data_IF_809829457402
#
_entry.id   IF_809829457402
#
_cell.length_a   1.000
_cell.length_b   1.000
_cell.length_c   1.000
_cell.angle_alpha   90.00
_cell.angle_beta   90.00
_cell.angle_gamma   90.00
#
_symmetry.space_group_name_H-M   'P 1'
#
loop_
_entity.id
_entity.type
_entity.pdbx_description
1 polymer ?
#
# COMPACT_ATOMS: atom_id res chain seq x y z
N UNK A 1 30.30 -0.66 -3.91
CA UNK A 1 29.30 0.54 -3.73
C UNK A 1 28.39 0.73 -2.87
N UNK A 2 28.37 0.93 -1.24
CA UNK A 2 27.97 0.35 0.08
C UNK A 2 26.50 1.07 0.00
N UNK A 3 25.33 0.41 -0.67
CA UNK A 3 23.97 1.49 -0.43
C UNK A 3 23.36 1.43 0.92
N UNK A 4 23.60 2.75 0.96
CA UNK A 4 22.85 3.13 2.44
C UNK A 4 21.70 2.52 2.39
N UNK A 5 21.31 2.19 3.43
CA UNK A 5 19.60 1.77 3.36
C UNK A 5 18.49 2.38 3.88
N UNK A 6 18.54 3.56 3.13
CA UNK A 6 17.24 4.57 3.86
C UNK A 6 15.90 4.17 3.98
N UNK A 7 15.09 4.16 4.81
CA UNK A 7 14.04 3.49 4.88
C UNK A 7 12.85 4.32 4.23
N UNK A 8 12.94 3.74 2.98
CA UNK A 8 11.88 4.56 2.45
C UNK A 8 10.85 4.13 2.48
N UNK A 9 9.69 4.59 3.04
CA UNK A 9 8.52 3.76 3.79
C UNK A 9 7.49 3.99 2.29
N UNK A 10 7.50 4.21 1.48
CA UNK A 10 6.45 5.01 0.61
C UNK A 10 6.86 4.77 -1.15
N UNK A 11 5.70 4.21 -1.64
CA UNK A 11 5.83 3.89 -2.71
C UNK A 11 6.93 4.71 -4.06
N UNK A 12 6.14 6.47 -3.94
CA UNK A 12 6.66 7.28 -4.43
C UNK A 12 8.42 7.60 -4.48
N UNK A 13 8.83 7.25 -3.08
CA UNK A 13 9.93 7.41 -3.17
C UNK A 13 11.38 6.26 -3.67
N UNK A 14 10.64 5.02 -3.57
CA UNK A 14 11.11 3.79 -4.73
C UNK A 14 10.96 4.31 -5.89
N UNK A 15 9.81 4.76 -6.54
CA UNK A 15 9.57 5.57 -7.95
C UNK A 15 10.32 6.57 -8.27
N UNK A 16 10.55 7.10 -7.25
CA UNK A 16 11.57 8.53 -7.86
C UNK A 16 13.21 7.79 -7.53
N UNK A 17 13.42 6.91 -7.34
CA UNK A 17 14.84 6.64 -7.28
C UNK A 17 14.94 5.63 -8.26
N UNK A 18 13.95 4.76 -8.63
CA UNK A 18 14.09 4.05 -9.63
C UNK A 18 13.97 3.99 -10.88
N UNK A 19 12.85 5.55 -11.57
CA UNK A 19 12.74 6.07 -12.84
C UNK A 19 13.20 7.88 -11.77
N UNK A 20 14.35 7.96 -12.09
CA UNK A 20 14.81 9.52 -11.94
C UNK A 20 14.88 9.62 -13.06
N UNK A 21 15.04 11.21 -13.42
CA UNK A 21 15.14 11.81 -14.42
C UNK A 21 16.56 11.39 -15.11
N UNK A 22 17.52 11.22 -14.79
CA UNK A 22 18.39 10.54 -15.82
C UNK A 22 18.32 9.25 -16.48
N UNK A 23 17.74 8.09 -15.22
CA UNK A 23 17.58 6.86 -15.94
C UNK A 23 16.56 7.18 -17.31
N UNK A 24 15.18 8.29 -17.02
CA UNK A 24 14.46 8.41 -17.98
C UNK A 24 14.85 8.94 -19.59
N UNK A 25 15.75 9.59 -19.12
CA UNK A 25 16.46 10.66 -20.01
C UNK A 25 17.60 9.80 -21.33
N UNK A 26 18.11 9.23 -20.27
CA UNK A 26 19.13 8.00 -20.95
C UNK A 26 18.40 7.36 -21.98
N UNK A 27 17.15 6.19 -21.26
CA UNK A 27 16.69 5.33 -21.75
C UNK A 27 15.56 5.56 -22.54
N UNK A 28 14.61 6.90 -23.11
CA UNK A 28 13.46 6.89 -23.62
C UNK A 28 13.47 8.51 -23.85
N UNK A 29 14.32 9.27 -23.49
CA UNK A 29 14.17 10.75 -23.73
C UNK A 29 13.76 11.11 -24.90
N UNK A 30 15.04 10.64 -25.87
CA UNK A 30 15.32 10.91 -27.55
C UNK A 30 13.50 10.07 -28.03
N UNK A 31 13.25 8.99 -27.23
CA UNK A 31 11.70 8.38 -28.11
C UNK A 31 10.65 8.98 -27.64
N UNK A 32 10.56 9.31 -26.52
CA UNK A 32 9.25 10.56 -25.84
C UNK A 32 9.47 12.13 -27.34
N UNK A 33 10.55 12.49 -27.24
CA UNK A 33 10.82 13.76 -27.85
C UNK A 33 10.38 13.40 -29.48
N UNK A 34 10.49 12.47 -29.92
CA UNK A 34 10.16 12.04 -31.45
C UNK A 34 8.88 11.77 -31.72
N UNK A 35 8.16 11.29 -30.73
CA UNK A 35 6.89 10.73 -30.54
C UNK A 35 5.89 12.21 -30.21
N UNK A 36 6.42 12.17 -29.40
CA UNK A 36 5.41 13.86 -28.32
C UNK A 36 5.88 15.08 -28.75
N UNK A 37 7.31 15.54 -29.39
CA UNK A 37 7.75 16.34 -29.70
C UNK A 37 7.57 17.58 -28.34
N UNK A 38 7.72 16.57 -27.05
CA UNK A 38 8.25 17.19 -25.58
C UNK A 38 9.41 15.93 -24.86
N UNK A 39 10.10 16.98 -23.77
CA UNK A 39 10.78 16.23 -22.78
C UNK A 39 10.04 15.57 -22.04
N UNK A 40 10.74 14.47 -21.96
CA UNK A 40 10.05 13.06 -20.78
C UNK A 40 10.31 13.66 -19.36
N UNK A 41 9.43 13.37 -18.58
CA UNK A 41 9.22 13.64 -17.31
C UNK A 41 9.56 12.41 -16.61
N UNK A 42 10.34 12.80 -15.13
CA UNK A 42 10.29 11.56 -13.90
C UNK A 42 9.33 10.75 -14.15
N UNK A 43 9.69 9.81 -12.98
CA UNK A 43 8.59 8.93 -12.52
C UNK A 43 8.35 7.40 -12.78
N UNK A 44 8.48 7.53 -13.98
CA UNK A 44 8.09 6.47 -15.00
C UNK A 44 6.80 6.43 -14.95
N UNK A 45 5.43 7.34 -15.21
CA UNK A 45 4.34 7.04 -15.19
C UNK A 45 3.79 6.98 -16.55
N UNK A 46 2.65 6.08 -16.77
CA UNK A 46 1.93 5.42 -15.73
C UNK A 46 2.55 3.72 -15.81
N UNK A 47 3.96 3.63 -15.60
CA UNK A 47 4.02 2.15 -15.33
C UNK A 47 4.24 1.78 -14.04
N UNK A 48 3.51 0.75 -13.09
CA UNK A 48 3.53 0.41 -12.28
C UNK A 48 4.17 -1.15 -11.71
N UNK A 49 5.41 -1.68 -12.45
CA UNK A 49 6.31 -2.44 -12.40
C UNK A 49 6.60 -3.29 -13.37
N UNK A 50 5.52 -3.16 -14.59
CA UNK A 50 6.13 -4.35 -15.62
C UNK A 50 5.34 -3.89 -16.63
N UNK A 51 5.58 -2.84 -16.88
CA UNK A 51 5.14 -1.60 -18.39
C UNK A 51 6.58 -1.48 -18.67
N UNK A 52 6.07 -0.61 -19.89
CA UNK A 52 7.67 -0.28 -21.33
C UNK A 52 8.80 -0.03 -20.05
N UNK A 53 8.42 1.38 -19.40
CA UNK A 53 9.36 1.66 -18.59
C UNK A 53 10.35 0.69 -17.90
N UNK A 54 9.31 -0.37 -16.85
CA UNK A 54 10.27 -1.39 -16.07
C UNK A 54 10.97 -2.11 -16.84
N UNK A 55 11.04 -2.75 -18.25
CA UNK A 55 11.60 -3.51 -18.39
C UNK A 55 13.17 -3.17 -19.18
N UNK A 56 13.50 -1.96 -18.87
CA UNK A 56 15.09 -1.36 -18.38
C UNK A 56 15.66 -1.09 -17.35
N UNK A 57 14.75 -1.51 -16.30
CA UNK A 57 14.97 -1.52 -15.05
C UNK A 57 16.54 -2.99 -14.68
N UNK A 58 17.28 -2.35 -14.19
CA UNK A 58 17.85 -3.85 -13.45
C UNK A 58 17.22 -4.89 -12.57
N UNK A 59 17.66 -6.01 -12.64
CA UNK A 59 17.09 -6.80 -11.68
C UNK A 59 16.41 -6.43 -10.51
N UNK A 60 17.67 -5.41 -9.21
CA UNK A 60 17.46 -5.25 -8.36
C UNK A 60 16.47 -3.82 -8.07
N UNK A 61 16.62 -3.14 -8.93
CA UNK A 61 15.92 -1.77 -8.82
C UNK A 61 14.10 -2.39 -9.23
N UNK A 62 14.15 -3.39 -10.65
CA UNK A 62 12.98 -3.80 -10.70
C UNK A 62 12.00 -4.41 -9.43
N UNK A 63 12.66 -5.13 -8.14
CA UNK A 63 12.32 -5.74 -7.62
C UNK A 63 11.80 -5.42 -6.36
N UNK A 64 12.78 -3.89 -6.05
CA UNK A 64 12.27 -3.36 -5.13
C UNK A 64 11.58 -2.40 -5.19
N UNK A 65 11.17 -1.95 -6.33
CA UNK A 65 10.06 -1.36 -7.06
C UNK A 65 8.63 -2.27 -7.08
N UNK A 66 8.59 -2.92 -7.44
CA UNK A 66 7.83 -4.08 -7.23
C UNK A 66 6.73 -4.18 -6.38
N UNK A 67 7.82 -4.95 -5.01
CA UNK A 67 8.19 -5.07 -3.76
C UNK A 67 7.21 -4.00 -3.07
N UNK A 68 7.46 -2.91 -3.30
CA UNK A 68 6.93 -1.37 -2.49
C UNK A 68 5.50 -1.09 -3.47
N UNK A 69 5.68 -1.47 -4.87
CA UNK A 69 4.17 -1.64 -5.27
C UNK A 69 2.96 -2.67 -4.50
N UNK A 70 3.87 -3.83 -4.32
CA UNK A 70 2.68 -4.79 -3.80
C UNK A 70 1.65 -4.46 -2.57
N UNK A 71 3.12 -3.50 -1.75
CA UNK A 71 2.52 -3.14 -0.30
C UNK A 71 1.26 -2.06 -0.14
N UNK A 72 1.51 -1.24 -0.98
CA UNK A 72 0.57 -0.27 -1.39
C UNK A 72 -0.82 -0.55 -2.15
N UNK A 73 -0.39 -1.16 -3.05
CA UNK A 73 -1.50 -2.35 -3.45
C UNK A 73 -2.59 -3.08 -2.70
N UNK A 74 -1.61 -3.99 -1.37
CA UNK A 74 -2.69 -4.42 -0.37
C UNK A 74 -3.03 -3.52 0.27
N UNK A 75 -2.59 -1.89 0.66
CA UNK A 75 -3.70 -1.14 1.08
C UNK A 75 -4.91 -0.55 0.67
N UNK A 76 -4.54 -0.74 -0.95
CA UNK A 76 -5.85 0.52 -1.14
C UNK A 76 -7.26 -0.84 -1.13
N UNK A 77 -6.44 -2.00 -1.93
CA UNK A 77 -7.34 -3.29 -2.12
C UNK A 77 -8.45 -3.43 -0.29
N UNK A 78 -7.44 -3.09 0.13
CA UNK A 78 -8.70 -3.47 2.03
C UNK A 78 -9.12 -2.12 2.17
N UNK A 79 -8.55 -0.78 1.94
CA UNK A 79 -8.50 0.46 2.36
C UNK A 79 -10.35 0.94 2.63
N UNK A 80 -10.93 0.48 1.97
CA UNK A 80 -12.56 0.94 1.41
C UNK A 80 -12.95 0.01 2.19
N UNK A 81 -12.87 -1.56 2.14
CA UNK A 81 -13.42 -2.28 3.06
C UNK A 81 -13.42 -1.76 4.68
N UNK A 82 -12.60 -1.65 5.30
CA UNK A 82 -11.95 -0.89 6.25
C UNK A 82 -12.36 0.42 6.76
N UNK A 83 -12.02 0.97 5.83
CA UNK A 83 -13.21 2.55 6.00
C UNK A 83 -14.40 2.44 6.35
N UNK A 84 -15.15 1.32 5.41
CA UNK A 84 -16.56 1.44 5.91
C UNK A 84 -17.25 0.47 6.76
N UNK A 85 -16.21 -0.25 7.41
CA UNK A 85 -16.63 -0.96 8.47
C UNK A 85 -16.33 -0.04 10.04
N UNK A 86 -15.15 0.35 10.03
CA UNK A 86 -14.63 0.99 10.96
C UNK A 86 -16.47 2.58 11.48
N UNK A 87 -16.26 3.26 10.05
CA UNK A 87 -17.59 3.99 10.18
C UNK A 87 -19.37 3.51 10.40
N UNK A 88 -19.13 2.43 10.29
CA UNK A 88 -20.52 1.88 10.56
C UNK A 88 -20.16 1.25 11.96
N UNK A 89 -18.88 0.56 12.37
CA UNK A 89 -19.17 -0.20 13.46
C UNK A 89 -18.99 1.01 14.54
N UNK A 90 -18.19 1.92 14.14
CA UNK A 90 -17.83 3.17 15.49
C UNK A 90 -19.03 3.73 15.93
N UNK A 91 -20.34 3.52 15.20
CA UNK A 91 -21.63 4.16 15.50
C UNK A 91 -22.08 3.36 17.26
N UNK A 92 -22.28 1.85 17.02
CA UNK A 92 -22.01 1.76 18.32
C UNK A 92 -21.31 0.95 18.90
N UNK A 93 -20.12 1.03 18.74
CA UNK A 93 -18.62 0.14 19.56
C UNK A 93 -17.35 1.29 19.00
N UNK A 94 -17.54 2.48 20.01
CA UNK A 94 -16.65 3.80 19.23
C UNK A 94 -15.48 3.30 19.87
N UNK A 95 -14.69 2.49 21.12
CA UNK A 95 -13.55 2.12 21.80
C UNK A 95 -13.15 1.02 21.36
N UNK A 96 -14.38 0.13 21.11
CA UNK A 96 -13.46 -1.05 20.40
C UNK A 96 -13.54 -1.23 19.12
N UNK A 97 -13.90 -0.64 18.09
CA UNK A 97 -13.79 -0.58 16.53
C UNK A 97 -12.36 0.34 16.82
N UNK A 98 -12.12 1.67 17.63
CA UNK A 98 -10.81 2.51 17.64
C UNK A 98 -9.35 1.44 17.83
N UNK A 99 -9.95 0.43 19.04
CA UNK A 99 -8.74 0.26 19.74
C UNK A 99 -8.18 -1.37 18.21
N UNK A 100 -9.33 -2.13 17.92
CA UNK A 100 -9.34 -2.86 16.94
C UNK A 100 -8.25 -2.55 15.74
N UNK A 101 -9.40 -1.18 15.25
CA UNK A 101 -8.43 -0.58 14.13
C UNK A 101 -7.26 0.08 14.20
N UNK A 102 -6.70 0.49 15.39
CA UNK A 102 -5.41 0.54 15.54
C UNK A 102 -3.95 -0.53 15.92
N UNK A 103 -4.91 -1.88 16.22
CA UNK A 103 -4.30 -3.13 15.44
C UNK A 103 -3.94 -3.42 14.06
N UNK A 104 -4.74 -3.18 13.33
CA UNK A 104 -5.44 -2.55 12.07
C UNK A 104 -3.82 -1.44 11.43
N UNK A 105 -3.70 -1.21 12.16
CA UNK A 105 -2.62 0.44 11.11
C UNK A 105 -0.98 -0.45 11.97
N UNK A 106 -1.24 -1.09 12.91
CA UNK A 106 0.11 -1.53 13.67
C UNK A 106 0.57 -2.24 12.86
N UNK A 107 -0.43 -3.44 11.97
CA UNK A 107 -0.25 -4.55 10.81
C UNK A 107 0.28 -3.73 10.03
N UNK A 108 -0.19 -2.55 9.30
CA UNK A 108 0.36 -1.94 8.23
C UNK A 108 1.62 -1.33 8.53
N UNK A 109 2.48 -1.11 9.79
CA UNK A 109 3.67 -0.83 9.93
C UNK A 109 3.81 -1.86 9.84
N UNK A 110 4.33 -3.35 9.96
CA UNK A 110 4.60 -4.88 9.94
C UNK A 110 4.69 -5.17 8.29
N UNK A 111 3.63 -4.78 7.52
CA UNK A 111 3.82 -5.53 6.25
C UNK A 111 4.66 -4.71 4.97
N UNK A 112 5.08 -3.39 5.64
CA UNK A 112 5.88 -2.93 5.25
C UNK A 112 7.90 -3.36 5.02
N UNK A 113 7.82 -4.56 5.98
CA UNK A 113 9.04 -5.56 5.96
C UNK A 113 9.02 -6.50 5.06
N UNK A 114 7.69 -6.48 3.84
CA UNK A 114 7.92 -7.11 2.82
C UNK A 114 9.07 -6.34 1.64
N UNK A 115 9.03 -5.33 1.88
CA UNK A 115 10.12 -4.46 1.01
C UNK A 115 11.78 -4.99 1.10
N UNK A 116 11.75 -5.24 2.55
CA UNK A 116 13.24 -5.81 2.74
C UNK A 116 13.89 -7.23 2.09
N UNK A 117 15.28 -7.76 2.20
CA UNK A 117 15.69 -8.36 1.12
C UNK A 117 14.92 -10.00 1.23
N UNK A 118 14.60 -10.36 2.93
CA UNK A 118 13.61 -11.77 2.87
C UNK A 118 11.96 -11.65 1.96
N UNK A 119 11.76 -10.17 1.85
CA UNK A 119 10.54 -10.20 0.88
C UNK A 119 9.31 -10.94 1.53
N UNK A 120 8.45 -11.90 1.21
CA UNK A 120 7.62 -12.60 1.88
C UNK A 120 7.44 -13.51 2.47
N UNK A 121 9.02 -13.72 2.74
CA UNK A 121 9.02 -14.71 4.13
C UNK A 121 9.41 -14.11 5.32
N UNK A 122 9.50 -12.66 5.27
CA UNK A 122 9.63 -11.92 6.64
C UNK A 122 8.68 -12.24 7.40
N UNK A 123 9.22 -12.50 8.63
CA UNK A 123 8.31 -13.15 9.70
C UNK A 123 6.92 -11.59 9.90
N UNK A 124 7.79 -10.60 10.39
CA UNK A 124 6.57 -9.47 10.56
C UNK A 124 5.78 -9.40 9.47
N UNK A 125 6.17 -9.49 8.27
CA UNK A 125 5.11 -9.05 7.09
C UNK A 125 3.80 -10.42 7.53
N UNK A 126 4.15 -11.62 8.09
CA UNK A 126 2.90 -12.61 8.25
C UNK A 126 2.05 -11.70 9.39
N UNK A 127 2.59 -11.80 10.19
CA UNK A 127 2.45 -11.22 11.81
C UNK A 127 1.28 -9.55 11.30
N UNK A 128 1.79 -8.77 10.49
CA UNK A 128 1.20 -7.61 10.25
C UNK A 128 0.02 -8.10 8.85
N UNK A 129 0.40 -9.07 8.46
CA UNK A 129 -1.31 -9.64 7.69
C UNK A 129 -1.86 -10.51 8.69
N UNK A 130 -1.65 -11.54 9.72
CA UNK A 130 -2.42 -11.38 10.55
C UNK A 130 -3.13 -10.78 11.50
N UNK A 131 -2.70 -9.25 11.74
CA UNK A 131 -3.24 -8.08 12.34
C UNK A 131 -4.62 -7.74 12.22
N UNK A 132 -3.76 -7.16 10.30
CA UNK A 132 -5.13 -6.74 9.19
C UNK A 132 -5.81 -7.40 8.93
N UNK A 133 -6.35 -9.00 8.68
CA UNK A 133 -7.11 -9.33 8.60
C UNK A 133 -8.11 -9.55 9.22
N UNK A 134 -7.86 -10.16 10.46
CA UNK A 134 -8.22 -10.41 11.80
C UNK A 134 -9.05 -8.90 12.20
N UNK A 135 -8.53 -7.75 12.16
CA UNK A 135 -8.62 -6.58 12.07
C UNK A 135 -10.52 -6.01 11.69
N UNK A 136 -9.86 -6.01 10.13
CA UNK A 136 -10.55 -5.95 8.98
C UNK A 136 -12.10 -7.16 9.19
N UNK A 137 -12.13 -8.27 9.79
CA UNK A 137 -13.14 -9.16 9.83
C UNK A 137 -13.84 -8.74 11.05
N UNK A 138 -12.98 -8.48 12.47
CA UNK A 138 -13.25 -7.97 13.32
C UNK A 138 -14.59 -6.65 13.35
N UNK A 139 -14.11 -5.70 12.78
CA UNK A 139 -14.49 -4.30 12.63
C UNK A 139 -15.73 -4.45 11.41
N UNK A 140 -15.57 -5.55 10.31
CA UNK A 140 -16.76 -5.74 9.28
C UNK A 140 -17.97 -6.43 10.50
N UNK A 141 -17.93 -7.80 11.59
CA UNK A 141 -18.52 -7.98 12.82
C UNK A 141 -19.09 -6.84 13.12
N UNK A 142 -18.39 -5.77 13.61
CA UNK A 142 -19.20 -4.70 14.55
C UNK A 142 -20.32 -3.59 13.80
N UNK A 143 -19.52 -3.65 12.37
CA UNK A 143 -20.50 -2.84 11.23
C UNK A 143 -21.64 -3.94 10.92
N UNK A 144 -21.65 -5.23 10.78
CA UNK A 144 -22.87 -5.57 10.90
C UNK A 144 -24.19 -6.20 11.87
N UNK A 145 -23.44 -6.02 13.04
CA UNK A 145 -24.35 -6.18 14.16
C UNK A 145 -24.49 -4.64 14.65
N UNK A 146 -24.08 -3.41 14.18
CA UNK A 146 -24.61 -2.29 14.38
C UNK A 146 -25.96 -1.92 12.90
N UNK A 147 -25.39 -2.69 12.02
CA UNK A 147 -26.17 -2.06 10.89
C UNK A 147 -28.24 -2.72 11.78
N UNK A 148 -27.88 -4.32 12.45
CA UNK A 148 -28.76 -4.86 12.57
C UNK A 148 -29.64 -3.81 14.06
N UNK A 149 -28.72 -3.47 14.07
CA UNK A 149 -29.11 -2.64 15.83
C UNK A 149 -30.13 -1.46 15.33
N UNK A 150 -29.59 -0.84 13.94
CA UNK A 150 -30.16 0.38 13.66
C UNK A 150 -31.71 -0.05 12.77
N UNK A 151 -31.54 -1.55 12.15
CA UNK A 151 -32.48 -1.86 11.64
C UNK A 151 -33.87 -2.62 12.45
N UNK A 152 -33.35 -2.93 13.77
CA UNK A 152 -34.34 -3.12 14.66
C UNK A 152 -34.93 -1.75 15.33
N UNK A 153 -34.45 -0.89 15.14
CA UNK A 153 -34.94 0.32 16.14
C UNK A 153 -34.33 0.19 17.03
N UNK A 154 -33.08 -0.31 17.26
CA UNK A 154 -32.53 -0.42 18.82
C UNK A 154 -31.69 1.03 19.01
N UNK A 155 -31.18 1.60 19.96
CA UNK A 155 -30.43 2.44 20.38
C UNK A 155 -28.81 2.26 19.96
N UNK A 156 -28.24 2.80 19.20
CA UNK A 156 -27.15 2.37 18.68
C UNK A 156 -26.14 3.01 19.61
N UNK A 157 -26.77 4.74 20.28
CA UNK A 157 -26.10 4.94 21.45
C UNK A 157 -25.92 5.09 22.89
N UNK A 158 -25.12 4.15 23.20
CA UNK A 158 -24.53 3.52 24.46
C UNK A 158 -23.54 4.06 25.08
#
# INVERSE_FOLDING_TARGET
MQYIHRPQVHVISYRSSTFNKDFMNLNFGQLHQDTYNLSIRDMGFPDQGSGFYSQRLDYSSWLIFNKAQRVHQNFVETLTISLLAILIGGLSFPISVASVSLAEFIGRIFTLSYISSKGASHPLRIIGLILIYGAIITNNVFAFITASRILNGQNVYQ
#
